data_IF_241401315750
#
_entry.id   IF_241401315750
#
_cell.length_a   1.000
_cell.length_b   1.000
_cell.length_c   1.000
_cell.angle_alpha   90.00
_cell.angle_beta   90.00
_cell.angle_gamma   90.00
#
_symmetry.space_group_name_H-M   'P 1'
#
loop_
_entity.id
_entity.type
_entity.pdbx_description
1 polymer ?
#
# COMPACT_ATOMS: atom_id res chain seq x y z
N UNK A 1 -8.90 18.54 -6.16
CA UNK A 1 -7.84 18.95 -7.23
C UNK A 1 -7.18 17.27 -7.82
N UNK A 2 -6.48 16.88 -8.55
CA UNK A 2 -6.22 15.58 -8.66
C UNK A 2 -4.52 15.26 -8.46
N UNK A 3 -4.39 13.72 -8.40
CA UNK A 3 -2.73 13.48 -8.01
C UNK A 3 -2.02 14.32 -8.77
N UNK A 4 -1.92 14.22 -10.42
CA UNK A 4 -1.44 14.60 -11.08
C UNK A 4 -1.03 16.30 -10.91
N UNK A 5 -2.20 16.94 -10.34
CA UNK A 5 -1.79 18.56 -10.56
C UNK A 5 -1.47 18.72 -9.73
N UNK A 6 -1.48 18.10 -8.08
CA UNK A 6 -0.22 17.86 -7.09
C UNK A 6 1.03 17.79 -7.37
N UNK A 7 1.35 16.51 -7.98
CA UNK A 7 2.51 16.16 -8.82
C UNK A 7 2.99 17.26 -9.24
N UNK A 8 2.56 17.90 -10.57
CA UNK A 8 2.93 19.28 -11.08
C UNK A 8 3.42 20.26 -10.30
N UNK A 9 2.26 20.34 -9.40
CA UNK A 9 2.89 21.61 -8.80
C UNK A 9 3.95 21.78 -7.57
N UNK A 10 3.84 20.51 -6.75
CA UNK A 10 4.78 20.27 -5.95
C UNK A 10 6.12 20.08 -6.61
N UNK A 11 6.51 19.31 -7.65
CA UNK A 11 7.64 19.01 -8.25
C UNK A 11 8.45 20.07 -8.95
N UNK A 12 7.73 21.11 -8.88
CA UNK A 12 7.99 22.23 -9.71
C UNK A 12 9.07 23.01 -8.43
N UNK A 13 9.00 22.86 -7.36
CA UNK A 13 9.73 23.57 -6.18
C UNK A 13 10.79 22.36 -6.13
N UNK A 14 12.10 23.26 -6.44
CA UNK A 14 13.50 22.76 -6.38
C UNK A 14 13.43 21.77 -5.07
N UNK A 15 13.98 20.75 -4.87
CA UNK A 15 14.30 19.19 -4.09
C UNK A 15 12.46 18.95 -3.70
N UNK A 16 12.06 18.70 -4.49
CA UNK A 16 10.78 17.85 -3.86
C UNK A 16 10.60 17.06 -5.09
N UNK A 17 10.61 15.71 -4.92
CA UNK A 17 10.61 14.72 -6.36
C UNK A 17 9.60 14.35 -5.61
N UNK A 18 9.25 13.39 -6.60
CA UNK A 18 7.69 12.50 -6.71
C UNK A 18 7.74 11.60 -5.54
N UNK A 19 8.41 11.22 -4.56
CA UNK A 19 7.76 10.46 -3.16
C UNK A 19 7.48 10.90 -2.66
N UNK A 20 8.13 12.42 -2.04
CA UNK A 20 8.23 13.32 -0.81
C UNK A 20 6.18 13.69 -1.38
N UNK A 21 6.19 13.99 -2.72
CA UNK A 21 4.78 14.44 -2.69
C UNK A 21 3.54 13.12 -2.61
N UNK A 22 3.77 11.88 -2.89
CA UNK A 22 2.88 11.04 -2.34
C UNK A 22 2.86 10.94 -0.91
N UNK A 23 4.03 10.82 0.02
CA UNK A 23 3.54 11.17 1.76
C UNK A 23 3.21 12.27 1.65
N UNK A 24 3.41 13.54 1.35
CA UNK A 24 2.18 14.45 1.65
C UNK A 24 0.33 14.35 1.39
N UNK A 25 0.55 13.28 0.12
CA UNK A 25 -0.78 13.42 0.00
C UNK A 25 -1.15 12.04 1.12
N UNK A 26 -0.67 11.13 1.18
CA UNK A 26 -0.71 9.85 2.13
C UNK A 26 -1.31 10.83 3.55
N UNK A 27 0.02 11.17 4.43
CA UNK A 27 -0.35 11.59 5.96
C UNK A 27 -0.94 13.23 6.16
N UNK A 28 -0.56 13.63 4.68
CA UNK A 28 -1.14 15.07 5.36
C UNK A 28 -2.44 15.57 4.56
N UNK A 29 -2.47 15.22 3.07
CA UNK A 29 -3.88 15.67 2.99
C UNK A 29 -5.07 13.97 3.41
N UNK A 30 -4.49 12.77 3.66
CA UNK A 30 -5.12 11.46 3.78
C UNK A 30 -6.07 11.30 2.86
N UNK A 31 -5.28 11.51 1.35
CA UNK A 31 -5.71 10.47 0.27
C UNK A 31 -6.32 9.35 0.05
N UNK A 32 -7.37 8.81 0.06
CA UNK A 32 -7.62 7.41 0.13
C UNK A 32 -7.06 6.42 -1.03
N UNK A 33 -6.45 7.04 -2.21
CA UNK A 33 -6.36 6.24 -3.10
C UNK A 33 -4.87 7.20 -3.95
N UNK A 34 -3.68 6.70 -3.09
CA UNK A 34 -2.62 7.28 -3.98
C UNK A 34 -1.82 5.80 -3.52
N UNK A 35 -0.92 5.69 -4.78
CA UNK A 35 0.48 4.55 -4.97
C UNK A 35 1.70 4.72 -5.27
N UNK A 36 2.30 4.82 -3.90
CA UNK A 36 3.99 5.34 -4.09
C UNK A 36 4.54 4.19 -5.09
N UNK A 37 4.25 4.37 -6.08
CA UNK A 37 5.21 3.13 -7.04
C UNK A 37 6.77 3.75 -6.96
N UNK A 38 7.61 4.93 -6.04
CA UNK A 38 8.83 5.01 -6.02
C UNK A 38 9.04 4.41 -4.53
N UNK A 39 8.25 3.74 -3.46
CA UNK A 39 8.69 3.34 -2.49
C UNK A 39 9.31 2.35 -2.04
N UNK A 40 9.98 2.32 -1.79
CA UNK A 40 11.20 0.98 -1.95
C UNK A 40 10.60 -0.01 -0.84
N UNK A 41 9.79 0.51 0.71
CA UNK A 41 8.97 -0.24 1.23
C UNK A 41 7.53 -1.12 0.84
N UNK A 42 6.81 -0.05 0.30
CA UNK A 42 5.38 -0.66 -0.29
C UNK A 42 6.65 -1.70 -1.40
N UNK A 43 7.21 -1.34 -2.36
CA UNK A 43 7.89 -2.25 -3.53
C UNK A 43 8.25 -3.93 -2.97
N UNK A 44 8.73 -3.72 -1.92
CA UNK A 44 9.55 -4.74 -0.70
C UNK A 44 8.06 -5.58 -0.37
N UNK A 45 6.99 -4.89 0.13
CA UNK A 45 5.49 -5.71 0.59
C UNK A 45 5.36 -6.30 -0.56
N UNK A 46 4.69 -5.40 -1.50
CA UNK A 46 3.99 -5.96 -2.96
C UNK A 46 4.81 -7.36 -3.32
N UNK A 47 6.24 -6.95 -3.24
CA UNK A 47 6.88 -8.36 -3.45
C UNK A 47 6.76 -9.35 -3.15
N UNK A 48 7.10 -9.26 -1.53
CA UNK A 48 6.67 -10.43 -0.82
C UNK A 48 5.31 -11.11 -1.17
N UNK A 49 4.09 -10.17 -1.02
CA UNK A 49 2.60 -10.31 -0.96
C UNK A 49 2.51 -11.17 -2.23
N UNK A 50 2.83 -10.85 -3.14
CA UNK A 50 2.23 -11.74 -4.53
C UNK A 50 3.33 -12.77 -4.71
N UNK A 51 4.47 -12.66 -4.15
CA UNK A 51 5.92 -14.17 -3.99
C UNK A 51 6.47 -13.28 -5.66
N UNK A 52 6.25 -11.97 -6.03
CA UNK A 52 7.12 -12.11 -7.28
C UNK A 52 8.40 -12.26 -7.31
N UNK A 53 8.97 -12.68 -8.59
CA UNK A 53 10.76 -13.42 -8.98
C UNK A 53 11.19 -11.35 -9.09
N UNK A 54 11.42 -10.90 -8.56
CA UNK A 54 11.55 -9.77 -8.02
C UNK A 54 11.17 -8.79 -7.78
N UNK A 55 12.08 -7.15 -7.90
CA UNK A 55 11.35 -5.72 -6.63
C UNK A 55 10.16 -5.44 -8.10
N UNK A 56 9.20 -5.22 -8.15
CA UNK A 56 8.43 -5.25 -8.69
C UNK A 56 8.71 -3.37 -9.58
N UNK A 57 8.89 -3.45 -11.41
CA UNK A 57 9.25 -1.89 -11.59
C UNK A 57 7.87 -1.21 -11.22
N UNK A 58 7.72 0.45 -11.46
CA UNK A 58 6.43 1.36 -11.48
C UNK A 58 5.58 0.71 -12.17
N UNK A 59 5.69 0.18 -13.77
CA UNK A 59 4.73 0.04 -14.54
C UNK A 59 3.84 -1.46 -13.74
N UNK A 60 4.96 -2.43 -13.36
CA UNK A 60 3.95 -3.53 -13.00
C UNK A 60 3.26 -3.02 -11.73
N UNK A 61 4.11 -2.20 -10.65
CA UNK A 61 3.34 -2.20 -9.64
C UNK A 61 1.88 -1.30 -10.09
N UNK A 62 1.61 -0.83 -11.04
CA UNK A 62 0.41 -0.44 -11.33
C UNK A 62 -0.65 -1.52 -11.69
N UNK A 63 0.00 -2.46 -12.32
CA UNK A 63 -1.47 -3.54 -12.56
C UNK A 63 -1.28 -4.84 -11.52
N UNK A 64 -0.45 -4.83 -10.64
CA UNK A 64 -0.64 -5.62 -9.49
C UNK A 64 -1.18 -5.35 -8.45
N UNK A 65 -1.18 -3.79 -7.99
CA UNK A 65 -2.05 -3.24 -7.32
C UNK A 65 -3.61 -2.61 -7.89
N UNK A 66 -3.85 -2.68 -9.06
CA UNK A 66 -5.19 -2.08 -9.40
C UNK A 66 -6.43 -3.00 -9.17
N UNK A 67 -6.28 -3.97 -8.17
CA UNK A 67 -7.38 -4.40 -7.35
C UNK A 67 -7.44 -3.61 -6.38
N UNK A 68 -6.29 -3.00 -5.70
CA UNK A 68 -6.05 -2.25 -4.41
C UNK A 68 -7.11 -0.67 -4.61
N UNK A 69 -8.08 -0.42 -6.00
CA UNK A 69 -8.71 0.64 -6.61
C UNK A 69 -9.39 1.17 -5.70
N UNK A 70 -9.23 2.24 -5.39
CA UNK A 70 -9.95 3.38 -4.52
C UNK A 70 -9.78 3.48 -3.22
N UNK A 71 -8.63 2.54 -3.10
CA UNK A 71 -7.99 2.17 -1.36
C UNK A 71 -6.51 2.04 -1.05
N UNK A 72 -5.77 2.19 -2.36
CA UNK A 72 -4.63 2.12 -2.61
C UNK A 72 -3.34 2.43 -1.11
N UNK A 73 -4.40 3.70 -0.61
CA UNK A 73 -3.56 4.41 0.60
C UNK A 73 -3.60 3.69 2.07
N UNK A 74 -4.32 2.61 2.13
CA UNK A 74 -4.40 1.59 2.76
C UNK A 74 -3.50 0.72 3.00
N UNK A 75 -3.87 -0.01 1.64
CA UNK A 75 -2.41 -1.34 1.24
C UNK A 75 -1.36 -1.19 1.26
N UNK A 76 -0.92 0.15 0.63
CA UNK A 76 0.20 0.91 1.18
C UNK A 76 0.95 0.82 2.73
N UNK A 77 -0.24 0.88 3.53
CA UNK A 77 0.13 0.62 5.03
C UNK A 77 0.55 -0.79 5.71
N UNK A 78 -0.08 -1.18 4.96
CA UNK A 78 0.06 -2.58 5.03
C UNK A 78 1.21 -3.34 4.39
N UNK A 79 1.64 -2.90 3.22
CA UNK A 79 3.02 -3.31 2.84
C UNK A 79 4.18 -2.73 3.73
N UNK A 80 4.03 -1.60 4.27
CA UNK A 80 5.10 -1.00 5.20
C UNK A 80 5.15 -2.36 6.24
N UNK A 81 3.90 -2.72 6.79
CA UNK A 81 3.73 -3.44 8.38
C UNK A 81 3.95 -5.54 8.19
N UNK A 82 3.69 -5.02 6.27
CA UNK A 82 4.23 -6.40 6.22
C UNK A 82 5.73 -6.67 6.36
N UNK A 83 6.56 -5.59 5.45
CA UNK A 83 8.01 -5.41 5.58
C UNK A 83 8.51 -5.60 6.77
N UNK A 84 7.82 -4.89 7.97
CA UNK A 84 8.30 -4.95 9.51
C UNK A 84 8.50 -6.55 9.86
N UNK A 85 6.94 -7.12 9.72
CA UNK A 85 6.72 -8.06 10.04
C UNK A 85 7.87 -9.29 9.58
N UNK A 86 8.36 -9.02 8.60
CA UNK A 86 9.19 -9.90 7.75
C UNK A 86 10.45 -10.24 8.31
N UNK A 87 11.15 -9.22 8.89
CA UNK A 87 12.26 -8.29 9.40
C UNK A 87 12.40 -9.09 10.56
N UNK A 88 11.16 -8.78 11.36
CA UNK A 88 10.96 -9.38 12.86
C UNK A 88 10.89 -10.83 13.11
N UNK A 89 10.13 -11.33 12.10
CA UNK A 89 9.82 -12.55 12.14
C UNK A 89 10.90 -13.76 11.29
N UNK A 90 12.22 -12.95 10.53
CA UNK A 90 12.85 -13.75 10.08
C UNK A 90 12.69 -14.83 8.97
N UNK A 91 11.92 -14.26 8.23
CA UNK A 91 11.11 -14.64 7.18
C UNK A 91 10.34 -16.27 7.35
N UNK A 92 9.55 -16.86 8.37
CA UNK A 92 9.08 -17.82 8.51
C UNK A 92 7.61 -17.98 8.83
N UNK A 93 7.03 -16.32 9.06
CA UNK A 93 5.24 -16.11 9.26
C UNK A 93 4.87 -16.44 7.62
N UNK A 94 3.52 -16.67 7.94
CA UNK A 94 3.51 -16.43 5.98
C UNK A 94 2.74 -15.14 6.19
N UNK A 95 2.40 -14.55 4.89
CA UNK A 95 1.80 -13.50 4.94
C UNK A 95 0.53 -13.18 5.46
N UNK A 96 0.00 -14.43 5.24
CA UNK A 96 -1.75 -14.24 5.84
C UNK A 96 -1.49 -13.98 7.44
N UNK A 97 -0.86 -14.69 8.13
CA UNK A 97 -0.17 -14.78 9.46
C UNK A 97 0.44 -13.60 10.16
N UNK A 98 0.74 -12.88 9.07
CA UNK A 98 1.59 -11.47 9.71
C UNK A 98 0.48 -10.39 9.40
N UNK A 99 -0.24 -10.42 8.36
CA UNK A 99 -1.43 -9.26 7.62
C UNK A 99 -2.90 -9.72 9.02
N UNK A 100 -3.11 -11.13 9.61
CA UNK A 100 -4.21 -11.06 10.41
C UNK A 100 -3.26 -10.73 11.51
N UNK A 101 -2.51 -11.02 12.25
CA UNK A 101 -1.82 -10.31 14.00
C UNK A 101 -1.74 -8.98 13.50
N UNK A 102 -1.58 -8.22 12.00
CA UNK A 102 -1.81 -6.73 12.21
C UNK A 102 -3.13 -6.26 12.23
N UNK A 103 -4.38 -6.34 11.70
CA UNK A 103 -5.19 -6.59 11.95
C UNK A 103 -6.08 -6.47 13.42
N UNK A 104 -5.98 -7.69 13.88
CA UNK A 104 -5.92 -8.05 15.27
C UNK A 104 -5.32 -6.93 16.55
N UNK A 105 -4.14 -6.63 16.08
CA UNK A 105 -3.35 -5.36 16.73
C UNK A 105 -3.67 -4.00 16.86
N UNK A 106 -4.41 -3.46 15.39
CA UNK A 106 -4.49 -2.29 14.92
C UNK A 106 -6.02 -1.98 15.32
N UNK A 107 -7.27 -2.95 15.62
CA UNK A 107 -8.41 -2.84 16.32
C UNK A 107 -9.33 -2.38 15.14
N UNK A 108 -8.65 -2.52 14.07
CA UNK A 108 -9.68 -1.93 12.79
C UNK A 108 -10.19 -3.57 12.13
N UNK A 109 -11.30 -3.85 12.15
CA UNK A 109 -11.94 -4.70 11.14
C UNK A 109 -11.39 -5.44 9.86
N UNK A 110 -10.41 -5.47 9.56
CA UNK A 110 -10.05 -4.60 7.97
C UNK A 110 -9.32 -6.82 7.97
N UNK A 111 -10.44 -7.39 7.40
CA UNK A 111 -9.61 -8.27 7.17
C UNK A 111 -8.78 -8.91 5.94
N UNK A 112 -7.38 -9.18 6.52
CA UNK A 112 -6.43 -10.19 5.51
C UNK A 112 -7.11 -10.60 3.70
N UNK A 113 -7.99 -10.85 3.60
CA UNK A 113 -8.48 -10.86 2.18
C UNK A 113 -9.16 -9.77 1.68
N UNK A 114 -9.16 -8.39 2.24
CA UNK A 114 -9.37 -7.31 1.70
C UNK A 114 -7.83 -6.86 1.00
N UNK A 115 -7.04 -7.08 1.81
CA UNK A 115 -5.51 -7.03 1.15
C UNK A 115 -5.37 -7.73 -0.16
N UNK A 116 -5.41 -8.80 0.15
CA UNK A 116 -4.96 -9.95 -0.92
C UNK A 116 -6.27 -9.75 -2.45
N UNK A 117 -7.27 -8.48 -2.33
CA UNK A 117 -8.64 -8.68 -3.43
C UNK A 117 -9.45 -9.53 -3.65
N UNK A 118 -9.41 -10.51 -2.19
CA UNK A 118 -10.67 -11.67 -2.63
C UNK A 118 -11.97 -11.70 -2.05
N UNK A 119 -11.78 -10.01 -0.96
CA UNK A 119 -13.45 -9.69 -0.81
C UNK A 119 -14.27 -8.98 -1.93
N UNK A 120 -15.23 -9.56 -2.22
CA UNK A 120 -16.31 -8.41 -2.55
C UNK A 120 -16.64 -7.11 -1.31
N UNK A 121 -16.88 -6.36 -1.91
CA UNK A 121 -17.46 -4.93 -1.14
C UNK A 121 -18.48 -5.32 0.03
N UNK A 122 -19.43 -6.12 -0.43
CA UNK A 122 -20.54 -6.13 0.68
C UNK A 122 -20.37 -6.96 1.87
N UNK A 123 -19.20 -8.02 1.80
CA UNK A 123 -18.54 -8.54 2.85
C UNK A 123 -17.89 -7.25 3.81
N UNK A 124 -17.11 -6.76 3.48
CA UNK A 124 -16.14 -5.43 3.82
C UNK A 124 -17.29 -4.37 4.31
N UNK A 125 -18.26 -4.55 4.84
CA UNK A 125 -18.98 -3.85 5.40
C UNK A 125 -19.13 -2.83 5.10
N UNK A 126 -18.85 -2.07 4.34
CA UNK A 126 -18.91 -0.57 3.38
C UNK A 126 -19.95 -0.21 3.07
N UNK A 127 -21.01 0.49 3.52
CA UNK A 127 -22.29 0.68 3.42
C UNK A 127 -21.72 2.09 2.76
N UNK A 128 -21.97 2.80 1.65
CA UNK A 128 -21.81 3.72 1.03
C UNK A 128 -22.73 4.23 1.20
#
# INVERSE_FOLDING_TARGET
>A
MTEEALLERLTAVKGIGVWPVHMFMLFSMHGPDVLPVGDLGVRKGVNSLYELNGLPEAAEMEKVCEKWWSYRSVEDWYMWRLVDANVAAGKAATNEEALSLLCESIGYGLHPSLVAGELEEEEAGWKT
#
